data_IF_016260368061
#
_entry.id   IF_016260368061
#
_cell.length_a   1.000
_cell.length_b   1.000
_cell.length_c   1.000
_cell.angle_alpha   90.00
_cell.angle_beta   90.00
_cell.angle_gamma   90.00
#
_symmetry.space_group_name_H-M   'P 1'
#
loop_
_entity.id
_entity.type
_entity.pdbx_description
1 polymer ?
#
# COMPACT_ATOMS: atom_id res chain seq x y z
N UNK A 1 -12.72 17.82 12.16
CA UNK A 1 -13.28 18.65 11.24
C UNK A 1 -12.67 17.83 9.43
N UNK A 2 -11.39 17.50 9.25
CA UNK A 2 -11.26 16.93 7.90
C UNK A 2 -11.38 15.67 7.71
N UNK A 3 -11.19 15.27 8.96
CA UNK A 3 -11.73 14.00 9.19
C UNK A 3 -13.23 13.74 9.03
N UNK A 4 -14.20 14.42 9.88
CA UNK A 4 -15.83 14.21 9.21
C UNK A 4 -15.84 14.70 8.28
N UNK A 5 -15.10 15.23 7.64
CA UNK A 5 -15.40 15.53 6.18
C UNK A 5 -15.42 14.22 5.41
N UNK A 6 -13.90 13.76 5.25
CA UNK A 6 -13.82 12.11 4.78
C UNK A 6 -14.17 11.20 4.80
N UNK A 7 -14.43 10.73 6.08
CA UNK A 7 -14.94 9.89 7.24
C UNK A 7 -16.79 10.02 7.59
N UNK A 8 -17.16 10.76 7.17
CA UNK A 8 -18.57 11.46 6.92
C UNK A 8 -19.02 9.79 8.13
N UNK A 9 -18.83 9.05 7.79
CA UNK A 9 -19.91 7.49 8.51
C UNK A 9 -19.26 7.83 9.94
N UNK A 10 -18.04 8.18 9.95
CA UNK A 10 -17.56 7.99 11.66
C UNK A 10 -17.86 9.33 12.22
N UNK A 11 -18.43 10.22 11.70
CA UNK A 11 -18.72 11.47 12.17
C UNK A 11 -19.37 11.64 13.95
N UNK A 12 -20.00 10.83 14.09
CA UNK A 12 -20.43 10.54 15.39
C UNK A 12 -19.52 10.25 16.67
N UNK A 13 -18.54 9.48 16.05
CA UNK A 13 -16.69 8.36 16.80
C UNK A 13 -16.65 9.89 16.98
N UNK A 14 -16.14 10.95 16.36
CA UNK A 14 -15.45 11.90 16.42
C UNK A 14 -15.98 13.18 17.49
N UNK A 15 -16.92 12.91 17.22
CA UNK A 15 -17.57 14.16 17.99
C UNK A 15 -17.98 13.65 19.30
N UNK A 16 -18.23 12.01 19.89
CA UNK A 16 -18.06 11.60 21.25
C UNK A 16 -16.99 11.88 21.44
N UNK A 17 -15.65 11.67 20.94
CA UNK A 17 -14.24 11.49 21.02
C UNK A 17 -13.97 13.01 21.88
N UNK A 18 -14.60 14.34 21.13
CA UNK A 18 -13.82 15.64 21.59
C UNK A 18 -14.77 16.00 22.79
N UNK A 19 -16.11 15.20 22.64
CA UNK A 19 -16.94 15.79 24.45
C UNK A 19 -16.28 14.92 25.29
N UNK A 20 -16.11 13.89 25.03
CA UNK A 20 -14.90 13.22 26.21
C UNK A 20 -13.90 13.57 26.79
N UNK A 21 -13.40 14.30 25.45
CA UNK A 21 -12.42 15.86 26.19
C UNK A 21 -12.19 16.88 26.87
N UNK A 22 -13.25 17.44 26.79
CA UNK A 22 -14.10 18.14 27.27
C UNK A 22 -14.19 19.35 26.08
N UNK A 23 -14.05 18.75 24.97
CA UNK A 23 -14.11 20.33 23.81
C UNK A 23 -15.78 20.31 23.18
N UNK A 24 -15.71 21.28 22.61
CA UNK A 24 -17.27 22.06 21.89
C UNK A 24 -17.26 20.92 20.44
N UNK A 25 -17.40 20.07 20.00
CA UNK A 25 -17.61 19.39 18.59
C UNK A 25 -18.13 20.62 17.91
N UNK A 26 -19.25 21.00 17.91
CA UNK A 26 -19.80 22.01 17.25
C UNK A 26 -19.10 23.40 16.93
N UNK A 27 -18.35 24.14 17.87
CA UNK A 27 -17.54 25.16 17.44
C UNK A 27 -17.04 25.24 16.20
N UNK A 28 -17.56 26.32 15.34
CA UNK A 28 -17.11 26.91 14.10
C UNK A 28 -16.42 27.92 13.69
N UNK A 29 -15.67 28.24 15.10
CA UNK A 29 -15.32 29.70 14.83
C UNK A 29 -13.71 29.78 13.79
N UNK A 30 -13.54 30.71 13.52
CA UNK A 30 -12.80 31.09 12.42
C UNK A 30 -11.71 32.38 12.60
N UNK A 31 -11.71 32.73 14.03
CA UNK A 31 -10.72 33.34 14.44
C UNK A 31 -9.47 32.97 14.66
N UNK A 32 -8.46 33.55 14.40
CA UNK A 32 -7.10 32.81 14.67
C UNK A 32 -5.90 33.34 15.02
N UNK A 33 -7.20 34.40 16.28
CA UNK A 33 -6.24 34.43 17.61
C UNK A 33 -7.27 32.74 18.81
N UNK A 34 -7.15 31.99 18.72
CA UNK A 34 -8.31 31.16 19.20
C UNK A 34 -7.86 29.69 19.00
N UNK A 35 -7.46 28.91 19.38
CA UNK A 35 -6.73 27.47 19.21
C UNK A 35 -8.04 26.56 18.36
N UNK A 36 -9.37 26.86 18.71
CA UNK A 36 -10.38 26.30 17.80
C UNK A 36 -10.02 26.83 16.92
N UNK A 37 -10.42 27.96 16.28
CA UNK A 37 -10.62 28.79 15.42
C UNK A 37 -9.06 28.26 14.40
N UNK A 38 -8.01 28.45 14.66
CA UNK A 38 -6.44 27.42 13.91
C UNK A 38 -7.03 26.40 13.67
N UNK A 39 -7.42 25.66 14.19
CA UNK A 39 -7.89 24.04 13.70
C UNK A 39 -8.84 23.85 12.83
N UNK A 40 -10.11 24.96 12.86
CA UNK A 40 -11.06 24.84 12.19
C UNK A 40 -10.33 25.56 10.39
N UNK A 41 -9.56 26.58 10.67
CA UNK A 41 -8.85 27.13 9.67
C UNK A 41 -8.08 26.19 8.70
N UNK A 42 -6.85 25.79 9.67
CA UNK A 42 -6.40 24.22 8.77
C UNK A 42 -7.36 23.25 8.50
N UNK A 43 -7.86 22.70 9.05
CA UNK A 43 -8.71 21.77 8.70
C UNK A 43 -9.58 22.55 7.33
N UNK A 44 -10.53 24.11 7.36
CA UNK A 44 -10.98 24.19 6.07
C UNK A 44 -10.04 24.46 4.48
N UNK A 45 -8.55 25.07 5.14
CA UNK A 45 -7.48 25.00 3.95
C UNK A 45 -6.93 23.78 3.21
N UNK A 46 -7.24 22.53 3.97
CA UNK A 46 -6.58 20.91 3.57
C UNK A 46 -8.25 20.82 2.71
N UNK A 47 -9.02 21.03 3.56
CA UNK A 47 -10.55 20.51 2.51
C UNK A 47 -10.55 20.66 1.13
N UNK A 48 -10.35 22.51 1.22
CA UNK A 48 -10.33 23.38 0.10
C UNK A 48 -8.93 22.59 -1.05
N UNK A 49 -8.24 22.71 -0.58
CA UNK A 49 -6.69 22.07 -1.26
C UNK A 49 -7.14 20.55 -1.81
N UNK A 50 -7.81 19.80 -1.33
CA UNK A 50 -8.07 19.03 -1.75
C UNK A 50 -9.38 18.42 -2.75
N UNK A 51 -10.52 19.33 -2.43
CA UNK A 51 -11.15 19.27 -3.22
C UNK A 51 -11.20 19.38 -5.10
N UNK A 52 -11.20 18.04 -5.63
CA UNK A 52 -11.08 18.35 -6.88
C UNK A 52 -9.80 17.84 -7.50
N UNK A 53 -8.94 17.07 -6.58
CA UNK A 53 -7.41 17.38 -6.77
C UNK A 53 -7.06 16.11 -7.50
N UNK A 54 -8.40 15.35 -8.30
CA UNK A 54 -8.27 13.93 -8.91
C UNK A 54 -8.20 12.99 -8.52
N UNK A 55 -8.58 13.32 -7.05
CA UNK A 55 -9.02 11.31 -6.39
C UNK A 55 -10.70 11.49 -6.53
N UNK A 56 -11.86 12.26 -6.99
CA UNK A 56 -12.47 12.13 -7.47
C UNK A 56 -13.50 11.91 -6.03
N UNK A 57 -13.26 12.40 -4.89
CA UNK A 57 -14.00 11.56 -3.38
C UNK A 57 -15.63 12.56 -3.78
N UNK A 58 -15.68 13.98 -4.41
CA UNK A 58 -17.12 14.38 -4.31
C UNK A 58 -17.98 13.61 -5.73
N UNK A 59 -17.00 12.90 -6.26
CA UNK A 59 -17.78 12.44 -7.69
C UNK A 59 -18.16 13.15 -8.67
N UNK A 60 -16.91 14.81 -8.99
CA UNK A 60 -17.51 15.58 -9.20
C UNK A 60 -16.28 16.03 -10.86
N UNK A 61 -15.50 14.99 -10.78
CA UNK A 61 -14.29 14.83 -12.20
C UNK A 61 -15.45 14.60 -13.10
N UNK A 62 -14.81 15.27 -14.27
CA UNK A 62 -15.59 14.96 -15.78
C UNK A 62 -15.41 13.27 -15.87
N UNK A 63 -16.66 12.48 -16.15
CA UNK A 63 -16.82 11.14 -16.45
C UNK A 63 -16.82 10.80 -15.43
N UNK A 64 -16.82 10.99 -13.75
CA UNK A 64 -17.45 10.68 -13.01
C UNK A 64 -19.24 9.95 -12.56
N UNK A 65 -19.67 10.33 -13.44
CA UNK A 65 -21.36 10.42 -13.47
C UNK A 65 -21.37 10.74 -11.84
N UNK A 66 -21.45 11.58 -11.17
CA UNK A 66 -21.70 12.13 -9.83
C UNK A 66 -21.40 11.08 -8.81
N UNK A 67 -20.64 10.22 -9.15
CA UNK A 67 -20.45 8.99 -7.95
C UNK A 67 -18.85 9.20 -7.42
N UNK A 68 -18.97 9.26 -6.16
CA UNK A 68 -17.59 9.17 -5.83
C UNK A 68 -16.38 7.80 -5.66
N UNK A 69 -15.31 8.20 -5.98
CA UNK A 69 -14.06 7.19 -6.51
C UNK A 69 -14.48 6.69 -7.44
N UNK A 70 -15.59 7.34 -8.22
CA UNK A 70 -16.25 6.69 -9.43
C UNK A 70 -14.34 6.36 -10.66
N UNK A 71 -14.53 5.42 -11.90
CA UNK A 71 -13.39 5.65 -13.00
C UNK A 71 -13.35 6.23 -13.38
N UNK A 72 -13.28 7.95 -13.27
CA UNK A 72 -13.57 8.92 -14.29
C UNK A 72 -12.83 9.05 -15.80
N UNK A 73 -11.45 8.04 -15.90
CA UNK A 73 -10.68 8.38 -16.84
C UNK A 73 -11.27 6.93 -18.07
N UNK A 74 -11.85 6.36 -17.95
CA UNK A 74 -12.68 5.05 -18.38
C UNK A 74 -11.55 3.87 -18.94
N UNK A 75 -10.92 3.05 -18.02
CA UNK A 75 -10.15 2.77 -18.34
C UNK A 75 -10.69 1.21 -17.92
N UNK A 76 -10.27 0.58 -19.08
CA UNK A 76 -10.46 -0.29 -18.66
C UNK A 76 -9.34 -1.47 -19.28
N UNK A 77 -9.15 -3.04 -18.43
CA UNK A 77 -7.74 -3.60 -18.63
C UNK A 77 -8.30 -4.39 -20.02
N UNK A 78 -7.30 -5.00 -20.64
CA UNK A 78 -6.74 -5.41 -22.16
C UNK A 78 -7.41 -6.97 -21.89
N UNK A 79 -7.04 -7.62 -20.95
CA UNK A 79 -7.71 -8.54 -20.04
C UNK A 79 -8.85 -8.87 -19.45
N UNK A 80 -9.79 -9.54 -19.50
CA UNK A 80 -10.94 -9.96 -18.57
C UNK A 80 -10.34 -11.22 -17.91
N UNK A 81 -11.48 -11.75 -16.79
CA UNK A 81 -11.31 -12.23 -15.78
C UNK A 81 -11.21 -13.34 -16.38
N UNK A 82 -11.80 -13.71 -17.20
CA UNK A 82 -12.08 -15.52 -18.01
C UNK A 82 -10.57 -15.33 -19.47
N UNK A 83 -10.24 -14.42 -19.76
CA UNK A 83 -9.40 -14.30 -21.11
C UNK A 83 -7.89 -13.49 -20.58
N UNK A 84 -6.97 -14.26 -20.84
CA UNK A 84 -5.93 -13.55 -20.91
C UNK A 84 -4.81 -13.60 -22.21
N UNK A 85 -5.56 -12.18 -22.96
CA UNK A 85 -5.18 -12.13 -24.84
C UNK A 85 -3.67 -11.55 -24.80
N UNK A 86 -3.55 -10.74 -23.91
CA UNK A 86 -1.76 -9.90 -23.71
C UNK A 86 -1.26 -10.52 -22.22
N UNK A 87 -0.36 -11.49 -22.57
CA UNK A 87 0.15 -11.97 -20.91
C UNK A 87 1.03 -10.66 -20.19
N UNK A 88 1.47 -10.31 -21.51
CA UNK A 88 2.08 -8.89 -20.41
C UNK A 88 0.97 -7.94 -19.75
N UNK A 89 -0.14 -8.09 -19.60
CA UNK A 89 -0.87 -6.75 -19.22
C UNK A 89 -1.74 -7.55 -17.84
N UNK A 90 -2.12 -6.81 -16.97
CA UNK A 90 -2.56 -7.11 -16.13
C UNK A 90 -4.08 -7.60 -16.67
N UNK A 91 -4.56 -8.99 -15.37
CA UNK A 91 -5.88 -9.32 -15.28
C UNK A 91 -6.52 -9.62 -14.52
N UNK A 92 -7.86 -9.10 -14.37
CA UNK A 92 -8.72 -8.83 -13.11
C UNK A 92 -8.95 -10.78 -12.69
N UNK A 93 -9.46 -10.56 -11.29
CA UNK A 93 -9.35 -12.38 -11.17
C UNK A 93 -10.75 -12.44 -10.24
N UNK A 94 -11.14 -13.55 -10.14
CA UNK A 94 -12.08 -14.10 -8.96
C UNK A 94 -11.76 -14.17 -7.94
N UNK A 95 -12.47 -13.56 -6.88
CA UNK A 95 -12.65 -13.64 -5.64
C UNK A 95 -13.61 -13.97 -4.99
N UNK A 96 -13.66 -15.41 -3.86
CA UNK A 96 -14.91 -15.65 -3.04
C UNK A 96 -15.53 -14.03 -2.13
N UNK A 97 -17.27 -14.02 -2.68
CA UNK A 97 -17.85 -13.02 -2.08
C UNK A 97 -17.83 -13.41 -0.44
N UNK A 98 -17.32 -14.71 0.52
CA UNK A 98 -17.16 -15.41 1.30
C UNK A 98 -18.82 -16.20 1.69
N UNK A 99 -19.46 -16.18 0.73
CA UNK A 99 -20.97 -16.73 0.69
C UNK A 99 -21.28 -17.79 -0.02
N UNK A 100 -20.26 -18.41 -0.65
CA UNK A 100 -20.56 -19.18 -1.83
C UNK A 100 -20.36 -18.71 -3.60
N UNK A 101 -20.47 -17.80 -3.38
CA UNK A 101 -19.79 -16.93 -5.11
C UNK A 101 -18.93 -16.38 -5.03
N UNK A 102 -19.10 -15.68 -6.42
CA UNK A 102 -17.82 -15.55 -6.78
C UNK A 102 -17.89 -13.72 -7.54
N UNK A 103 -17.01 -12.65 -7.51
CA UNK A 103 -16.89 -11.66 -8.44
C UNK A 103 -15.30 -11.33 -8.73
N UNK A 104 -15.49 -10.31 -9.80
CA UNK A 104 -14.44 -9.69 -10.16
C UNK A 104 -13.80 -8.30 -10.04
N UNK A 105 -13.20 -8.32 -9.57
CA UNK A 105 -13.43 -6.24 -9.00
C UNK A 105 -12.34 -5.77 -10.34
N UNK A 106 -13.20 -4.36 -10.39
CA UNK A 106 -12.61 -3.39 -11.17
C UNK A 106 -11.08 -3.03 -10.61
N UNK A 107 -10.57 -2.27 -11.70
CA UNK A 107 -9.02 -1.87 -11.20
C UNK A 107 -9.55 -0.63 -9.86
N UNK A 108 -8.54 -0.82 -9.02
CA UNK A 108 -8.81 -0.11 -7.75
C UNK A 108 -8.10 1.24 -8.55
N UNK A 109 -9.25 2.66 -8.14
CA UNK A 109 -8.80 4.15 -8.50
C UNK A 109 -7.53 4.20 -9.66
N UNK A 110 -7.91 3.64 -11.13
CA UNK A 110 -7.02 3.79 -11.80
C UNK A 110 -6.48 5.07 -12.48
N UNK A 111 -7.24 6.34 -11.97
CA UNK A 111 -6.42 7.47 -12.02
C UNK A 111 -6.36 8.40 -11.09
N UNK A 112 -5.65 7.19 -9.76
CA UNK A 112 -4.87 7.89 -8.77
C UNK A 112 -3.48 8.86 -8.85
N UNK A 113 -2.74 8.41 -10.17
CA UNK A 113 -1.94 9.15 -10.59
C UNK A 113 -2.26 10.66 -11.55
N UNK A 114 -3.51 10.98 -11.24
CA UNK A 114 -3.97 12.08 -11.55
C UNK A 114 -4.16 12.96 -10.10
N UNK A 115 -3.96 12.64 -9.13
CA UNK A 115 -4.30 13.18 -7.68
C UNK A 115 -2.77 14.00 -7.68
N UNK A 116 -3.28 15.57 -7.51
CA UNK A 116 -2.48 16.37 -6.94
C UNK A 116 -1.60 16.47 -6.24
N UNK A 117 -0.23 15.97 -6.81
CA UNK A 117 1.01 15.67 -5.38
C UNK A 117 1.27 16.83 -4.82
N UNK A 118 1.50 16.78 -3.64
CA UNK A 118 1.75 17.37 -2.26
C UNK A 118 3.41 17.75 -2.20
N UNK A 119 4.15 17.03 -2.07
CA UNK A 119 6.41 17.63 -2.43
C UNK A 119 6.35 17.49 -3.94
N UNK A 120 5.81 16.00 -4.77
CA UNK A 120 6.43 15.87 -5.85
C UNK A 120 5.95 17.41 -7.03
N UNK A 121 6.65 17.51 -8.23
CA UNK A 121 6.14 18.09 -9.51
C UNK A 121 5.19 17.02 -10.07
N UNK A 122 5.03 16.12 -10.50
CA UNK A 122 4.52 15.38 -11.22
C UNK A 122 4.26 14.00 -10.82
N UNK A 123 3.40 13.34 -10.56
CA UNK A 123 3.26 12.07 -10.66
C UNK A 123 4.31 10.83 -11.03
N UNK A 124 4.78 11.23 -12.51
CA UNK A 124 5.99 10.72 -13.37
C UNK A 124 7.25 10.98 -13.05
N UNK A 125 7.00 12.09 -12.16
CA UNK A 125 9.02 13.00 -11.91
C UNK A 125 9.85 12.00 -11.83
N UNK A 126 9.51 10.50 -11.18
CA UNK A 126 10.31 9.38 -11.04
C UNK A 126 10.40 8.03 -11.53
N UNK A 127 9.05 8.13 -12.46
CA UNK A 127 8.61 6.84 -13.27
C UNK A 127 9.89 5.94 -13.40
N UNK A 128 10.14 4.56 -13.07
CA UNK A 128 11.41 3.98 -13.29
C UNK A 128 10.68 3.50 -14.59
N UNK A 129 12.15 2.66 -15.16
CA UNK A 129 12.15 1.97 -16.80
C UNK A 129 11.17 0.95 -16.66
N UNK A 130 10.56 0.29 -17.66
CA UNK A 130 9.62 -0.58 -18.04
C UNK A 130 10.30 -1.86 -17.39
N UNK A 131 9.51 -3.04 -16.59
CA UNK A 131 9.40 -3.87 -16.09
C UNK A 131 9.85 -4.86 -17.45
N UNK A 132 10.69 -6.12 -17.00
CA UNK A 132 10.77 -7.44 -18.10
C UNK A 132 9.90 -7.92 -18.20
N UNK A 133 9.93 -8.24 -19.52
CA UNK A 133 8.37 -8.86 -20.77
C UNK A 133 8.65 -10.19 -20.98
N UNK A 134 7.55 -11.14 -20.99
CA UNK A 134 7.61 -12.52 -21.20
C UNK A 134 8.31 -12.48 -22.55
N UNK A 135 9.42 -13.71 -21.94
CA UNK A 135 10.72 -14.17 -23.14
C UNK A 135 12.07 -13.73 -22.49
N UNK A 136 12.06 -12.93 -21.75
CA UNK A 136 12.84 -12.53 -21.23
C UNK A 136 13.66 -13.46 -20.45
N UNK A 137 14.57 -13.45 -19.91
CA UNK A 137 15.41 -14.41 -19.12
C UNK A 137 15.65 -14.05 -17.29
N UNK A 138 15.15 -12.40 -17.55
CA UNK A 138 14.70 -11.37 -16.30
C UNK A 138 13.33 -12.45 -15.51
N UNK A 139 12.89 -12.14 -16.40
CA UNK A 139 11.37 -12.67 -16.16
C UNK A 139 11.12 -13.96 -15.27
N UNK A 140 12.21 -15.21 -16.28
CA UNK A 140 12.10 -16.34 -16.29
C UNK A 140 12.30 -16.82 -14.69
N UNK A 141 13.77 -16.00 -14.00
CA UNK A 141 14.35 -16.24 -13.32
C UNK A 141 13.49 -15.78 -12.23
N UNK A 142 12.67 -14.60 -12.22
CA UNK A 142 12.02 -14.40 -11.02
C UNK A 142 10.64 -14.69 -11.05
N UNK A 143 9.98 -15.34 -11.69
CA UNK A 143 8.80 -16.02 -11.75
C UNK A 143 9.44 -17.59 -10.95
N UNK A 144 10.32 -17.85 -11.12
CA UNK A 144 11.09 -19.58 -10.73
C UNK A 144 11.06 -18.81 -9.11
N UNK A 145 11.97 -17.64 -9.03
CA UNK A 145 12.22 -17.28 -7.72
C UNK A 145 10.11 -17.06 -6.90
N UNK A 146 9.45 -16.61 -7.20
CA UNK A 146 8.12 -16.64 -6.65
C UNK A 146 7.73 -17.58 -5.78
N UNK A 147 7.67 -18.85 -7.17
CA UNK A 147 7.51 -20.12 -6.67
C UNK A 147 8.24 -20.64 -5.59
N UNK A 148 10.07 -20.68 -5.98
CA UNK A 148 10.32 -21.01 -5.28
C UNK A 148 10.51 -20.74 -3.76
N UNK A 149 10.19 -19.48 -3.49
CA UNK A 149 10.22 -18.46 -2.19
C UNK A 149 8.88 -18.96 -1.42
N UNK A 150 7.51 -19.23 -2.13
CA UNK A 150 6.32 -19.31 -1.75
C UNK A 150 6.55 -21.16 -1.16
N UNK A 151 6.96 -21.37 -1.88
CA UNK A 151 7.02 -23.29 -1.52
C UNK A 151 7.99 -23.42 -0.34
N UNK A 152 8.64 -22.51 0.29
CA UNK A 152 9.47 -22.76 1.20
C UNK A 152 9.62 -21.89 2.49
N UNK A 153 8.23 -21.14 2.49
CA UNK A 153 7.80 -19.88 3.56
C UNK A 153 8.16 -20.71 4.80
N UNK A 154 8.71 -20.23 5.69
CA UNK A 154 8.93 -20.43 7.30
C UNK A 154 7.48 -20.45 8.05
N UNK A 155 7.58 -20.66 9.33
CA UNK A 155 6.27 -19.78 10.21
C UNK A 155 6.58 -17.82 10.39
N UNK A 156 7.97 -18.02 10.28
CA UNK A 156 8.55 -16.68 10.17
C UNK A 156 8.05 -15.90 8.86
N UNK A 157 8.25 -16.30 8.02
CA UNK A 157 8.18 -15.60 6.06
C UNK A 157 6.24 -15.74 6.36
N UNK A 158 5.62 -16.80 6.80
CA UNK A 158 4.19 -16.66 7.12
C UNK A 158 3.80 -14.97 7.73
N UNK A 159 4.38 -15.27 9.01
CA UNK A 159 4.24 -14.27 9.88
C UNK A 159 4.07 -12.49 9.13
N UNK A 160 5.59 -12.68 8.81
CA UNK A 160 6.18 -11.40 8.29
C UNK A 160 5.14 -10.86 6.82
N UNK A 161 5.05 -12.03 5.97
CA UNK A 161 4.06 -11.77 4.55
C UNK A 161 2.49 -11.38 5.22
N UNK A 162 1.82 -11.86 6.44
CA UNK A 162 0.44 -11.40 7.12
C UNK A 162 0.69 -10.02 8.02
N UNK A 163 1.40 -9.96 8.56
CA UNK A 163 2.04 -8.45 9.24
C UNK A 163 2.38 -6.95 8.17
N UNK A 164 2.93 -7.45 7.21
CA UNK A 164 3.22 -6.75 6.23
C UNK A 164 1.78 -6.18 5.44
N UNK A 165 1.37 -7.30 5.08
CA UNK A 165 -0.26 -6.87 4.15
C UNK A 165 -1.40 -6.86 5.04
N UNK A 166 -1.16 -6.80 6.26
CA UNK A 166 -2.17 -6.30 7.57
C UNK A 166 -3.28 -7.24 6.97
N UNK A 167 -4.14 -6.88 7.98
CA UNK A 167 -5.54 -7.99 7.90
C UNK A 167 -6.99 -6.82 7.08
N UNK A 168 -8.22 -7.35 6.69
CA UNK A 168 -9.31 -6.26 6.40
C UNK A 168 -9.35 -5.66 7.30
N UNK A 169 -9.76 -4.37 6.91
CA UNK A 169 -10.44 -2.87 8.01
C UNK A 169 -9.20 -2.82 8.42
N UNK A 170 -7.79 -3.01 8.23
CA UNK A 170 -6.72 -2.23 8.76
C UNK A 170 -6.76 -0.94 8.42
N UNK A 171 -5.50 -0.36 8.76
CA UNK A 171 -4.76 0.91 8.78
C UNK A 171 -4.02 1.18 7.39
N UNK A 172 -4.08 -0.07 6.29
CA UNK A 172 -3.33 -0.40 5.33
C UNK A 172 -1.57 0.24 5.24
N UNK A 173 -1.44 -0.17 4.14
CA UNK A 173 0.27 0.60 4.21
C UNK A 173 0.79 2.03 4.72
N UNK A 174 0.25 2.83 4.61
CA UNK A 174 -0.10 4.44 4.95
C UNK A 174 -0.14 4.82 6.31
N UNK A 175 -1.16 3.81 6.85
CA UNK A 175 -1.39 3.61 8.34
C UNK A 175 -0.60 3.05 9.04
N UNK A 176 -0.12 2.36 8.50
CA UNK A 176 1.08 0.89 9.14
C UNK A 176 2.21 1.60 9.72
N UNK A 177 2.94 2.84 8.25
CA UNK A 177 4.17 3.27 8.11
C UNK A 177 3.73 4.52 9.66
N UNK A 178 2.35 5.07 9.95
CA UNK A 178 2.04 6.10 11.09
C UNK A 178 2.59 5.21 12.02
N UNK A 179 2.16 3.93 12.33
CA UNK A 179 2.09 2.98 13.25
C UNK A 179 3.59 3.14 13.47
N UNK A 180 4.49 2.54 12.87
CA UNK A 180 5.87 2.65 12.93
C UNK A 180 6.47 4.19 13.46
N UNK A 181 5.52 5.67 12.63
CA UNK A 181 6.34 6.82 13.11
C UNK A 181 5.72 7.21 14.62
N UNK A 182 4.69 6.62 15.32
CA UNK A 182 4.29 6.43 16.76
C UNK A 182 4.82 5.72 17.32
N UNK A 183 5.85 4.21 16.88
CA UNK A 183 6.61 3.88 17.97
C UNK A 183 7.90 4.78 17.89
N UNK A 184 8.62 5.19 16.55
CA UNK A 184 9.51 6.02 16.60
C UNK A 184 9.77 7.57 17.69
N UNK A 185 8.30 8.09 18.00
CA UNK A 185 7.80 9.05 19.06
C UNK A 185 8.08 8.34 20.34
N UNK A 186 7.37 6.99 20.81
CA UNK A 186 7.31 6.84 21.95
C UNK A 186 8.98 6.34 21.91
N UNK A 187 9.91 5.64 21.42
CA UNK A 187 11.19 5.40 20.86
C UNK A 187 12.48 6.35 21.89
N UNK A 188 11.89 7.94 21.48
CA UNK A 188 12.37 8.76 21.56
C UNK A 188 11.80 10.03 22.21
N UNK A 189 10.77 9.91 22.42
CA UNK A 189 10.30 10.36 23.70
C UNK A 189 9.58 12.36 22.99
N UNK A 190 9.30 12.08 21.77
CA UNK A 190 8.58 13.06 21.80
C UNK A 190 7.80 14.09 21.88
N UNK A 191 7.91 15.51 21.63
CA UNK A 191 6.74 16.35 22.09
C UNK A 191 5.77 15.99 21.00
N UNK A 192 4.58 17.02 21.40
CA UNK A 192 3.44 17.10 20.48
C UNK A 192 3.85 18.13 19.21
N UNK A 193 5.27 18.77 19.07
CA UNK A 193 5.59 19.65 18.10
C UNK A 193 6.48 18.65 17.03
N UNK A 194 7.30 18.26 17.90
CA UNK A 194 7.61 16.60 17.16
C UNK A 194 7.19 15.87 16.54
N UNK A 195 6.26 15.46 16.93
CA UNK A 195 4.77 14.60 16.60
C UNK A 195 4.62 15.22 15.37
N UNK A 196 3.86 16.29 15.53
CA UNK A 196 2.74 16.62 14.42
C UNK A 196 3.74 16.76 13.11
N UNK A 197 5.43 17.45 13.02
CA UNK A 197 6.39 17.82 12.14
C UNK A 197 6.43 16.37 11.38
N UNK A 198 6.87 15.07 12.22
CA UNK A 198 7.26 13.84 11.81
C UNK A 198 6.18 12.65 11.12
N UNK A 199 5.07 12.90 11.84
CA UNK A 199 3.30 12.01 11.66
C UNK A 199 3.06 13.32 10.12
N UNK A 200 3.25 14.44 10.14
CA UNK A 200 2.84 15.31 8.39
C UNK A 200 4.17 14.86 7.46
N UNK A 201 5.81 14.73 7.86
CA UNK A 201 6.43 14.21 6.69
C UNK A 201 6.19 13.31 6.21
N UNK A 202 5.75 12.00 7.36
CA UNK A 202 5.62 10.75 7.23
C UNK A 202 4.26 10.08 6.20
N UNK A 203 3.26 11.07 6.01
CA UNK A 203 2.15 11.03 5.80
C UNK A 203 2.19 11.46 4.48
N UNK A 204 2.67 12.82 4.23
CA UNK A 204 2.91 13.01 3.24
C UNK A 204 3.33 12.64 1.91
N UNK A 205 5.02 12.05 2.46
CA UNK A 205 5.21 10.95 1.53
C UNK A 205 5.00 10.04 1.15
N UNK A 206 3.71 9.06 2.03
CA UNK A 206 2.92 8.48 1.28
C UNK A 206 2.23 8.67 0.66
N UNK A 207 1.07 9.89 0.74
CA UNK A 207 0.48 10.00 -0.50
C UNK A 207 1.09 9.91 -2.02
N UNK A 208 2.86 11.17 -1.62
CA UNK A 208 3.46 10.85 -3.08
C UNK A 208 3.80 9.75 -3.71
N UNK A 209 4.22 9.02 -2.49
CA UNK A 209 4.34 7.78 -3.30
C UNK A 209 3.45 6.58 -3.71
N UNK A 210 2.10 6.84 -3.13
CA UNK A 210 1.09 6.34 -3.65
C UNK A 210 1.00 6.86 -4.82
N UNK A 211 0.62 8.11 -5.29
CA UNK A 211 0.94 8.99 -6.65
C UNK A 211 2.13 8.27 -7.86
N UNK A 212 3.04 8.22 -7.13
CA UNK A 212 4.05 8.20 -7.99
C UNK A 212 3.71 6.54 -8.71
N UNK A 213 3.47 5.64 -7.20
CA UNK A 213 3.30 3.86 -8.19
C UNK A 213 2.13 3.94 -8.59
N UNK A 214 1.09 4.51 -8.69
CA UNK A 214 -0.08 4.53 -9.35
C UNK A 214 0.71 4.80 -10.99
N UNK A 215 1.11 5.61 -11.09
CA UNK A 215 1.51 6.33 -12.22
C UNK A 215 2.38 5.29 -13.05
N UNK A 216 2.77 4.41 -12.34
CA UNK A 216 4.10 3.62 -12.85
C UNK A 216 3.46 2.06 -13.35
N UNK A 217 1.70 1.78 -12.84
CA UNK A 217 0.61 0.68 -12.66
C UNK A 217 0.56 1.83 -13.65
N UNK A 218 -0.61 2.49 -13.88
CA UNK A 218 -1.13 2.68 -15.21
C UNK A 218 -0.51 2.96 -16.76
N UNK A 219 0.35 3.26 -16.62
CA UNK A 219 1.23 3.60 -17.15
C UNK A 219 1.86 2.04 -18.17
N UNK A 220 2.47 0.77 -17.33
CA UNK A 220 2.74 -0.37 -17.80
C UNK A 220 1.98 -0.89 -17.94
N UNK A 221 0.73 -0.66 -17.22
CA UNK A 221 -0.54 -1.72 -16.71
C UNK A 221 0.12 -3.43 -16.98
N UNK A 222 1.07 -3.69 -16.02
CA UNK A 222 1.80 -5.05 -15.87
C UNK A 222 0.72 -6.26 -15.51
N UNK A 223 1.46 -7.05 -15.38
CA UNK A 223 0.58 -8.40 -15.71
C UNK A 223 1.43 -8.89 -13.47
N UNK A 224 0.33 -9.58 -13.05
CA UNK A 224 0.53 -10.03 -11.73
C UNK A 224 1.38 -11.11 -11.82
N UNK A 225 2.33 -11.92 -11.04
CA UNK A 225 2.71 -13.25 -11.01
C UNK A 225 1.95 -14.34 -10.86
N UNK A 226 0.52 -14.19 -10.47
CA UNK A 226 -0.86 -14.97 -10.89
C UNK A 226 -0.69 -15.40 -12.19
N UNK A 227 -0.94 -14.15 -12.68
CA UNK A 227 -0.80 -14.58 -14.63
C UNK A 227 0.39 -15.01 -14.90
N UNK A 228 1.88 -14.21 -14.00
CA UNK A 228 2.92 -14.85 -14.63
C UNK A 228 3.05 -16.83 -14.64
N UNK A 229 3.03 -17.26 -13.61
CA UNK A 229 3.06 -18.23 -12.95
C UNK A 229 2.51 -19.25 -13.80
N UNK A 230 1.16 -18.79 -14.30
CA UNK A 230 0.21 -19.95 -14.98
C UNK A 230 0.51 -20.00 -16.25
N UNK A 231 1.26 -18.63 -17.38
CA UNK A 231 1.98 -18.97 -18.24
C UNK A 231 3.07 -19.66 -18.59
N UNK A 232 3.74 -19.13 -17.63
CA UNK A 232 5.00 -19.83 -17.57
C UNK A 232 5.11 -21.51 -17.13
N UNK A 233 4.26 -22.23 -16.12
CA UNK A 233 4.18 -23.37 -15.85
C UNK A 233 2.91 -24.40 -15.79
N UNK A 234 1.52 -23.69 -16.57
CA UNK A 234 0.38 -24.22 -16.97
C UNK A 234 0.55 -25.87 -17.23
N UNK A 235 1.45 -26.33 -17.77
CA UNK A 235 1.73 -27.67 -18.17
C UNK A 235 2.99 -28.45 -16.95
N UNK A 236 3.07 -27.54 -16.30
CA UNK A 236 4.03 -28.43 -15.10
C UNK A 236 3.33 -29.06 -13.46
N UNK A 237 4.06 -29.63 -12.62
CA UNK A 237 3.74 -30.10 -11.50
C UNK A 237 4.48 -29.28 -11.14
N UNK A 238 4.11 -28.35 -9.78
CA UNK A 238 4.91 -27.30 -9.32
C UNK A 238 4.82 -27.84 -7.51
N UNK A 239 5.90 -27.50 -6.64
CA UNK A 239 4.98 -27.80 -5.42
C UNK A 239 4.49 -26.20 -4.81
N UNK A 240 3.47 -26.04 -4.44
CA UNK A 240 3.46 -24.60 -3.83
C UNK A 240 2.35 -25.00 -2.84
N UNK A 241 1.76 -23.63 -2.00
CA UNK A 241 0.62 -23.26 -1.24
C UNK A 241 -0.66 -23.99 -2.03
N UNK A 242 -1.72 -25.07 -1.53
CA UNK A 242 -3.06 -25.48 -2.07
C UNK A 242 -4.02 -24.78 -2.04
N UNK A 243 -3.78 -23.67 -0.75
CA UNK A 243 -5.10 -22.86 -0.20
C UNK A 243 -5.21 -23.28 1.24
N UNK A 244 -6.17 -22.13 1.57
CA UNK A 244 -6.48 -22.29 3.08
C UNK A 244 -6.55 -23.69 3.42
N UNK A 245 -6.04 -24.37 4.89
CA UNK A 245 -6.26 -25.45 5.37
C UNK A 245 -5.57 -26.74 4.33
N UNK A 246 -5.26 -26.92 3.21
CA UNK A 246 -4.30 -27.91 2.13
C UNK A 246 -2.88 -27.65 2.65
N UNK A 247 -2.23 -26.68 2.91
CA UNK A 247 -0.73 -26.64 3.08
C UNK A 247 0.26 -26.30 1.81
N UNK A 248 1.40 -26.86 2.04
CA UNK A 248 2.03 -26.90 0.71
C UNK A 248 1.87 -28.88 0.26
N UNK A 249 1.94 -28.32 -1.47
CA UNK A 249 1.17 -29.79 -1.88
C UNK A 249 1.84 -29.45 -3.43
N UNK A 250 1.96 -30.92 -4.01
CA UNK A 250 1.89 -30.52 -5.35
C UNK A 250 1.18 -30.56 -6.29
N UNK A 251 1.30 -29.29 -6.67
CA UNK A 251 -0.03 -28.83 -7.83
C UNK A 251 0.55 -28.95 -9.37
N UNK A 252 -1.14 -28.36 -10.30
CA UNK A 252 -0.87 -28.29 -11.52
C UNK A 252 -0.10 -26.89 -11.73
N UNK A 253 0.62 -26.09 -12.20
CA UNK A 253 0.96 -24.76 -12.18
C UNK A 253 -0.18 -24.02 -12.97
N UNK A 254 -0.85 -24.10 -13.17
CA UNK A 254 -2.50 -23.54 -13.93
C UNK A 254 -3.35 -23.52 -12.47
N UNK A 255 -3.18 -24.06 -10.97
CA UNK A 255 -3.30 -23.61 -9.84
C UNK A 255 -3.12 -22.91 -8.82
N UNK A 256 -1.87 -22.65 -9.27
CA UNK A 256 -0.88 -21.81 -8.33
C UNK A 256 -1.73 -20.92 -8.29
N UNK A 257 -1.63 -19.87 -6.76
CA UNK A 257 -2.24 -19.22 -6.10
C UNK A 257 -1.20 -18.52 -5.37
N UNK A 258 -1.17 -16.92 -4.83
CA UNK A 258 -0.48 -16.33 -4.00
C UNK A 258 -0.85 -17.25 -2.30
N UNK A 259 -0.32 -16.46 -1.73
CA UNK A 259 -0.53 -17.21 0.05
C UNK A 259 -1.45 -15.86 0.09
N UNK A 260 -2.63 -15.69 0.01
CA UNK A 260 -3.98 -14.84 0.54
C UNK A 260 -5.13 -15.54 0.52
N UNK A 261 -6.00 -14.92 1.31
CA UNK A 261 -7.25 -15.53 1.68
C UNK A 261 -7.90 -15.55 0.66
N UNK A 262 -9.31 -16.42 -0.32
CA UNK A 262 -10.03 -16.08 -1.14
C UNK A 262 -11.00 -15.23 -1.62
N UNK A 263 -11.08 -14.62 -0.15
CA UNK A 263 -12.03 -13.61 -0.17
C UNK A 263 -10.84 -12.06 -0.87
N UNK A 264 -9.45 -12.39 -0.84
CA UNK A 264 -8.69 -11.55 -1.55
C UNK A 264 -8.09 -11.83 -1.82
N UNK A 265 -7.95 -12.71 -3.30
CA UNK A 265 -6.94 -13.56 -3.53
C UNK A 265 -5.78 -12.84 -3.93
N UNK A 266 -5.69 -11.03 -5.07
CA UNK A 266 -4.58 -10.48 -5.15
C UNK A 266 -4.66 -8.91 -5.39
N UNK A 267 -4.31 -8.24 -5.31
CA UNK A 267 -4.72 -6.48 -5.11
C UNK A 267 -5.07 -6.44 -6.66
N UNK A 268 -6.48 -5.18 -7.06
CA UNK A 268 -6.88 -5.43 -7.69
C UNK A 268 -6.27 -4.33 -8.66
N UNK A 269 -4.91 -4.29 -9.30
CA UNK A 269 -4.74 -3.10 -9.94
C UNK A 269 -3.32 -3.95 -10.72
N UNK A 270 -2.57 -3.05 -11.78
CA UNK A 270 -1.44 -3.60 -12.29
C UNK A 270 -0.27 -3.50 -10.85
N UNK A 271 0.53 -4.83 -12.02
CA UNK A 271 1.81 -5.18 -10.76
C UNK A 271 2.74 -3.99 -10.35
N UNK A 272 2.90 -3.44 -11.85
CA UNK A 272 4.57 -2.74 -11.90
C UNK A 272 4.68 -1.16 -11.72
N UNK A 273 5.27 -0.47 -10.32
CA UNK A 273 6.04 -1.28 -9.40
C UNK A 273 4.95 -1.40 -8.27
N UNK A 274 5.85 -2.85 -7.57
CA UNK A 274 4.81 -2.59 -6.13
C UNK A 274 4.37 -1.69 -4.90
N UNK A 275 3.53 -1.06 -5.03
CA UNK A 275 2.67 -0.16 -4.16
C UNK A 275 2.91 -0.40 -2.58
N UNK A 276 3.37 -1.41 -2.01
CA UNK A 276 3.47 -1.52 -0.84
C UNK A 276 4.99 -1.22 -0.26
N UNK A 277 6.22 -2.11 -1.64
CA UNK A 277 7.28 -1.40 -1.75
C UNK A 277 7.79 -0.10 -1.26
N UNK A 278 6.74 0.64 -2.30
CA UNK A 278 7.12 2.01 -2.92
C UNK A 278 6.45 2.61 -1.29
N UNK A 279 5.53 2.89 -1.29
CA UNK A 279 5.35 3.13 0.35
C UNK A 279 6.30 2.85 1.49
N UNK A 280 7.07 1.74 1.42
CA UNK A 280 7.76 1.28 2.46
C UNK A 280 8.76 1.76 2.21
N UNK A 281 9.44 1.98 1.63
CA UNK A 281 10.85 2.46 1.06
C UNK A 281 10.74 4.15 0.80
N UNK A 282 9.53 4.40 0.74
CA UNK A 282 9.54 6.07 1.40
C UNK A 282 9.28 6.62 2.75
N UNK A 283 8.15 5.84 3.31
CA UNK A 283 8.25 6.23 4.98
C UNK A 283 8.83 5.31 5.48
N UNK A 284 9.97 4.85 5.33
CA UNK A 284 11.28 4.27 5.66
C UNK A 284 12.53 5.69 5.24
N UNK A 285 12.50 5.76 4.26
CA UNK A 285 13.89 6.99 4.02
C UNK A 285 13.83 8.05 4.70
N UNK A 286 12.34 8.40 4.44
CA UNK A 286 11.45 9.81 5.58
C UNK A 286 11.83 9.76 7.41
N UNK A 287 11.73 8.82 7.82
CA UNK A 287 11.84 8.55 8.88
C UNK A 287 13.59 8.30 9.17
N UNK A 288 14.68 8.12 8.73
CA UNK A 288 15.61 8.11 8.65
C UNK A 288 16.48 9.62 8.26
N UNK A 289 15.77 10.34 7.33
CA UNK A 289 15.60 11.39 7.15
C UNK A 289 15.55 12.52 8.38
N UNK A 290 14.36 11.81 8.70
CA UNK A 290 13.95 12.82 10.29
C UNK A 290 14.64 13.20 11.29
N UNK A 291 15.07 11.69 11.72
CA UNK A 291 15.87 10.98 12.63
C UNK A 291 17.31 11.54 12.65
N UNK A 292 17.74 11.61 11.65
CA UNK A 292 19.16 11.87 11.15
C UNK A 292 20.08 10.08 11.20
N UNK A 293 19.17 9.11 11.90
CA UNK A 293 19.55 7.91 12.03
C UNK A 293 18.87 6.51 11.07
N UNK A 294 19.53 5.23 11.00
CA UNK A 294 18.38 4.15 10.12
C UNK A 294 18.14 2.92 11.17
N UNK A 295 18.02 3.87 12.17
CA UNK A 295 17.99 2.70 13.79
C UNK A 295 16.08 2.70 13.91
N UNK A 296 15.83 1.82 14.13
CA UNK A 296 14.55 1.54 14.47
C UNK A 296 14.50 0.73 15.70
N UNK A 297 15.07 -0.22 15.55
CA UNK A 297 14.59 -1.18 17.41
C UNK A 297 13.51 -2.32 17.54
N UNK A 298 12.32 -1.33 16.22
CA UNK A 298 11.10 -2.26 17.02
C UNK A 298 10.85 -4.20 16.79
N UNK A 299 9.83 -4.48 17.96
CA UNK A 299 9.47 -6.05 17.76
C UNK A 299 8.32 -6.36 18.04
N UNK A 300 7.89 -7.56 16.90
CA UNK A 300 6.20 -7.54 17.06
C UNK A 300 6.36 -9.08 17.02
N UNK A 301 5.50 -9.36 18.04
CA UNK A 301 4.86 -10.85 18.39
C UNK A 301 3.57 -11.02 17.81
N UNK A 302 3.65 -12.28 16.86
CA UNK A 302 2.36 -12.74 16.33
C UNK A 302 2.23 -14.15 16.13
N UNK A 303 1.33 -14.44 16.09
CA UNK A 303 1.09 -16.13 15.50
C UNK A 303 1.18 -16.58 14.22
N UNK A 304 1.79 -16.91 13.50
CA UNK A 304 2.23 -17.34 11.92
C UNK A 304 0.61 -18.16 11.65
N UNK A 305 0.14 -17.63 10.58
CA UNK A 305 -0.88 -18.34 9.68
C UNK A 305 -2.45 -17.34 10.25
N UNK A 306 -2.26 -16.38 11.67
CA UNK A 306 -3.48 -15.83 11.92
C UNK A 306 -4.62 -15.47 11.04
N UNK A 307 -3.76 -14.57 10.01
CA UNK A 307 -4.86 -14.02 9.28
C UNK A 307 -5.47 -14.66 8.13
N UNK A 308 -4.11 -16.14 7.55
CA UNK A 308 -4.47 -16.44 6.69
C UNK A 308 -4.77 -18.21 6.48
N UNK A 309 -4.27 -18.13 7.46
CA UNK A 309 -4.78 -19.90 8.01
C UNK A 309 -5.17 -19.84 9.39
N UNK A 310 -6.51 -19.10 9.58
CA UNK A 310 -6.15 -19.25 11.27
C UNK A 310 -6.87 -21.00 11.90
N UNK A 311 -7.32 -21.43 10.98
CA UNK A 311 -7.80 -23.33 11.55
C UNK A 311 -6.15 -24.24 11.18
N UNK A 312 -5.70 -23.25 11.05
CA UNK A 312 -4.02 -24.38 10.86
C UNK A 312 -2.58 -22.93 11.08
N UNK A 313 -2.85 -22.93 12.42
CA UNK A 313 -1.87 -21.91 13.03
C UNK A 313 0.04 -22.47 12.72
N UNK A 314 0.58 -21.68 12.61
CA UNK A 314 1.76 -21.73 13.03
C UNK A 314 2.47 -21.59 14.18
N UNK A 315 3.77 -21.42 14.34
CA UNK A 315 4.44 -21.01 15.56
C UNK A 315 4.04 -19.63 16.25
N UNK A 316 4.32 -19.18 17.28
CA UNK A 316 4.29 -17.90 17.48
C UNK A 316 5.92 -17.26 17.45
N UNK A 317 5.74 -16.40 16.39
CA UNK A 317 7.52 -15.57 16.11
C UNK A 317 7.01 -14.27 16.61
N UNK A 318 8.66 -14.00 16.98
CA UNK A 318 8.76 -12.07 17.10
C UNK A 318 9.53 -12.18 15.60
N UNK A 319 9.19 -11.04 14.50
CA UNK A 319 9.44 -10.48 13.91
C UNK A 319 10.30 -9.10 14.20
N UNK A 320 11.93 -8.73 14.08
CA UNK A 320 12.58 -7.80 14.64
C UNK A 320 12.97 -6.93 13.48
N UNK A 321 12.36 -5.85 13.73
CA UNK A 321 12.80 -3.84 12.67
C UNK A 321 13.94 -3.40 13.32
N UNK A 322 15.45 -4.07 12.80
CA UNK A 322 16.50 -3.32 13.81
C UNK A 322 16.84 -2.09 13.30
N UNK A 323 16.12 -1.55 11.50
CA UNK A 323 16.65 -0.85 11.00
C UNK A 323 14.92 -0.19 10.18
N UNK A 324 15.23 1.50 10.02
CA UNK A 324 14.07 1.43 9.03
C UNK A 324 14.71 0.57 7.35
N UNK A 325 15.60 1.07 6.83
CA UNK A 325 16.15 0.65 5.67
C UNK A 325 15.66 -0.84 5.81
N UNK A 326 16.01 -2.22 6.66
CA UNK A 326 15.88 -3.42 6.70
C UNK A 326 14.12 -3.50 6.81
N UNK A 327 13.41 -2.74 7.58
CA UNK A 327 11.70 -3.00 7.62
C UNK A 327 11.48 -2.44 6.28
N UNK A 328 11.91 -1.40 5.70
CA UNK A 328 10.97 -1.41 4.13
C UNK A 328 11.62 -2.91 3.50
N UNK A 329 13.31 -2.75 3.19
CA UNK A 329 13.77 -4.52 2.17
C UNK A 329 12.60 -5.67 2.40
N UNK A 330 12.27 -5.54 3.98
CA UNK A 330 11.56 -6.91 4.61
C UNK A 330 10.18 -6.67 4.50
N UNK A 331 9.54 -5.89 3.91
CA UNK A 331 8.25 -4.93 3.53
C UNK A 331 7.96 -5.41 2.38
N UNK A 332 8.89 -5.06 1.08
CA UNK A 332 9.42 -5.54 -0.19
C UNK A 332 9.15 -7.14 -0.34
N UNK A 333 10.28 -7.59 0.29
CA UNK A 333 10.15 -9.05 0.22
C UNK A 333 9.08 -9.54 0.65
N UNK A 334 8.46 -9.78 1.60
CA UNK A 334 7.62 -10.04 2.00
C UNK A 334 6.34 -10.12 0.32
N UNK A 335 6.21 -9.12 -0.39
CA UNK A 335 5.46 -9.33 -1.50
C UNK A 335 5.58 -10.13 -2.63
N UNK A 336 6.96 -10.95 -2.50
CA UNK A 336 7.16 -11.75 -3.63
C UNK A 336 7.11 -12.94 -2.68
N UNK A 337 7.55 -13.08 -1.49
CA UNK A 337 7.33 -14.68 -0.75
C UNK A 337 6.09 -14.79 -0.28
N UNK A 338 4.93 -14.03 -0.79
CA UNK A 338 3.45 -14.09 -0.59
C UNK A 338 2.73 -14.00 -2.05
N UNK A 339 3.54 -13.96 -3.00
CA UNK A 339 3.43 -14.42 -4.41
C UNK A 339 2.74 -13.12 -5.17
N UNK A 340 2.54 -11.67 -4.81
CA UNK A 340 2.13 -10.90 -5.05
C UNK A 340 2.91 -9.89 -6.18
N UNK A 341 4.06 -9.69 -6.08
CA UNK A 341 4.60 -9.10 -7.03
C UNK A 341 5.91 -10.26 -7.26
N UNK A 342 6.88 -10.04 -8.54
CA UNK A 342 8.34 -10.34 -8.74
C UNK A 342 9.25 -9.23 -8.37
N UNK A 343 10.22 -9.58 -8.20
CA UNK A 343 11.40 -9.04 -7.75
C UNK A 343 12.03 -8.10 -8.26
N UNK A 344 11.77 -7.56 -9.81
CA UNK A 344 11.89 -6.03 -10.40
C UNK A 344 10.91 -5.33 -9.84
N UNK A 345 9.50 -5.49 -9.41
CA UNK A 345 8.11 -4.67 -9.24
C UNK A 345 8.95 -4.23 -7.61
N UNK A 346 9.09 -5.10 -6.79
CA UNK A 346 10.34 -4.72 -5.19
C UNK A 346 11.01 -3.65 -5.38
N UNK A 347 12.37 -3.85 -6.01
CA UNK A 347 13.53 -3.78 -6.07
C UNK A 347 13.06 -2.08 -7.13
N UNK A 348 12.37 -2.20 -8.08
CA UNK A 348 12.13 -0.81 -8.36
C UNK A 348 11.19 0.06 -7.51
N UNK A 349 9.92 -0.42 -6.89
CA UNK A 349 9.34 0.09 -5.87
C UNK A 349 9.99 0.80 -4.91
N UNK A 350 11.10 0.11 -3.84
CA UNK A 350 11.34 0.56 -2.66
C UNK A 350 12.86 1.74 -3.35
N UNK A 351 12.81 1.43 -4.28
CA UNK A 351 13.86 2.83 -5.19
C UNK A 351 12.97 4.16 -5.60
N UNK A 352 12.02 3.77 -6.04
CA UNK A 352 10.97 4.37 -6.42
C UNK A 352 10.47 5.72 -5.04
N UNK A 353 10.95 5.03 -4.14
CA UNK A 353 9.35 5.15 -2.56
C UNK A 353 10.95 6.31 -2.37
N UNK A 354 11.80 5.95 -2.00
CA UNK A 354 13.27 6.66 -1.45
C UNK A 354 13.46 7.69 -2.16
N UNK A 355 13.47 8.22 -3.82
CA UNK A 355 13.26 9.11 -3.88
C UNK A 355 12.48 10.09 -4.06
N UNK A 356 11.06 9.52 -3.77
CA UNK A 356 10.07 10.73 -3.45
C UNK A 356 10.01 11.17 -2.37
N UNK A 357 10.57 10.48 -1.45
CA UNK A 357 10.95 10.57 0.11
C UNK A 357 12.33 11.46 0.24
N UNK A 358 13.03 11.79 -0.83
CA UNK A 358 14.33 12.64 -0.66
C UNK A 358 14.05 14.28 -1.45
N UNK A 359 12.53 14.20 -2.27
CA UNK A 359 11.93 15.10 -3.13
C UNK A 359 10.92 15.62 -2.16
N UNK A 360 10.37 15.01 -1.40
CA UNK A 360 9.34 15.83 -0.33
C UNK A 360 10.27 16.33 0.41
N UNK A 361 11.69 15.64 1.00
CA UNK A 361 12.06 16.36 1.80
C UNK A 361 12.72 18.06 2.10
N UNK A 362 12.62 18.46 0.52
CA UNK A 362 12.87 19.60 0.34
C UNK A 362 11.56 20.67 0.12
N UNK A 363 10.54 19.99 -0.45
CA UNK A 363 9.14 20.92 -0.14
C UNK A 363 9.12 20.66 1.97
N UNK A 364 9.58 19.60 2.18
CA UNK A 364 9.32 19.62 4.21
C UNK A 364 10.24 20.97 4.43
N UNK A 365 11.15 20.75 4.16
CA UNK A 365 12.09 21.70 5.01
C UNK A 365 11.94 23.40 4.54
N UNK A 366 11.57 23.51 3.42
CA UNK A 366 11.42 24.92 2.84
C UNK A 366 10.18 25.15 3.97
N UNK A 367 9.17 24.79 4.22
CA UNK A 367 7.84 24.82 4.98
C UNK A 367 8.08 24.85 6.61
N UNK A 368 8.74 24.04 6.79
CA UNK A 368 9.44 24.30 8.15
C UNK A 368 10.64 25.24 8.34
N UNK A 369 10.92 25.90 7.40
CA UNK A 369 12.46 26.91 7.85
C UNK A 369 13.37 26.71 7.81
N UNK A 370 14.03 25.39 7.63
CA UNK A 370 14.96 24.50 7.36
C UNK A 370 16.19 24.37 6.01
N UNK A 371 16.08 25.57 5.21
CA UNK A 371 16.32 25.53 3.94
C UNK A 371 16.58 27.28 4.21
#
# INVERSE_FOLDING_TARGET
RAMSEYYYSDKELFTDFMKELGLDPYNNTLDPTTPEGIGNLAAKAVIEARHGDGANQYGEEEGSQNKPYHNYIGYEPVNSADENVDPNRWQPKYFSDGKGGYFAPGCLTPYWDKVKPIGLKSADQFRPGPPPMIGSKQLEEEVAEVIALQANLSDHDKALVEFMRDGPQSVQQAGHWLKFAQDVSRRDKHTLDEDVKMYFLNQVVAMDAFIASWDSKMFYDYARPYALVHKYYENEIIKAWGGEGKGMMEIEGKQWRPYSPETFLCPPFPSYVSGHSTISGACAEALKLWTGSDEFGEKVTLVAGALTEPDNLGDTVVLEFPTFTKTADMAGISRVMGGYHIQADNVAGLQLGRDVAREVWKFYKEHTGEL
#
